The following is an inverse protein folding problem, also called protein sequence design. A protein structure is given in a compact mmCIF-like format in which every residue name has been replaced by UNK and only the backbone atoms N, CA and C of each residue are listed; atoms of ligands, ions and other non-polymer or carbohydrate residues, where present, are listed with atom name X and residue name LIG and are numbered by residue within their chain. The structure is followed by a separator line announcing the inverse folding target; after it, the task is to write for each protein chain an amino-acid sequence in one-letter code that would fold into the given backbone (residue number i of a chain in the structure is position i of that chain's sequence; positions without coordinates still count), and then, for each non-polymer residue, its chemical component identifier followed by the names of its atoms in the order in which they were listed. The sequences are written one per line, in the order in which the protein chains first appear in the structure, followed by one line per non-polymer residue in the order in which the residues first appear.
data_IF_610950050999
#
_entry.id   IF_610950050999
#
_cell.length_a   1.000
_cell.length_b   1.000
_cell.length_c   1.000
_cell.angle_alpha   90.00
_cell.angle_beta   90.00
_cell.angle_gamma   90.00
#
_symmetry.space_group_name_H-M   'P 1'
#
loop_
_entity.id
_entity.type
_entity.pdbx_description
1 polymer ?
#
# COMPACT_ATOMS: atom_id res chain seq x y z
N UNK A 1 -14.60 -3.30 9.25
CA UNK A 1 -14.89 -4.31 9.64
C UNK A 1 -15.14 -4.63 10.63
N UNK A 2 -15.42 -5.52 11.20
CA UNK A 2 -15.14 -6.56 12.44
C UNK A 2 -13.67 -6.84 12.85
N UNK A 3 -13.11 -6.18 14.37
CA UNK A 3 -11.57 -6.32 14.35
C UNK A 3 -11.28 -7.53 14.73
N UNK A 4 -9.78 -7.80 15.14
CA UNK A 4 -9.41 -9.05 15.09
C UNK A 4 -9.72 -9.61 16.09
N UNK A 5 -9.51 -9.12 17.34
CA UNK A 5 -9.85 -9.01 18.53
C UNK A 5 -11.70 -9.79 18.82
N UNK A 6 -12.19 -9.12 18.53
CA UNK A 6 -13.92 -9.82 18.33
C UNK A 6 -13.99 -11.02 17.18
N UNK A 7 -13.14 -11.07 16.35
CA UNK A 7 -13.32 -12.46 15.27
C UNK A 7 -12.68 -13.92 16.74
N UNK A 8 -11.33 -13.16 17.14
CA UNK A 8 -10.91 -14.16 17.97
C UNK A 8 -11.67 -14.91 19.07
N UNK A 9 -11.85 -14.19 19.75
CA UNK A 9 -13.01 -14.34 20.73
C UNK A 9 -14.13 -15.19 20.57
N UNK A 10 -15.14 -14.87 19.21
CA UNK A 10 -16.12 -15.24 18.77
C UNK A 10 -15.76 -16.78 17.94
N UNK A 11 -14.26 -16.86 17.68
CA UNK A 11 -14.44 -18.40 16.95
C UNK A 11 -13.96 -19.27 18.26
N UNK A 12 -13.83 -18.69 19.70
CA UNK A 12 -13.99 -19.91 20.61
C UNK A 12 -15.27 -20.53 21.22
N UNK A 13 -15.13 -21.83 20.68
CA UNK A 13 -16.35 -22.91 21.05
C UNK A 13 -16.85 -22.66 22.51
N UNK A 14 -15.90 -22.63 23.27
CA UNK A 14 -16.65 -22.57 24.94
C UNK A 14 -15.65 -21.30 25.55
N UNK A 15 -16.69 -20.65 25.48
CA UNK A 15 -16.10 -19.13 26.19
C UNK A 15 -15.69 -19.46 27.72
N UNK A 16 -15.86 -20.16 28.79
CA UNK A 16 -15.46 -20.66 29.81
C UNK A 16 -14.25 -19.92 29.68
N UNK A 17 -13.55 -20.70 28.62
CA UNK A 17 -11.63 -21.01 28.57
C UNK A 17 -11.63 -19.47 28.29
N UNK A 18 -12.36 -18.67 28.12
CA UNK A 18 -11.75 -16.94 27.87
C UNK A 18 -11.32 -16.39 28.94
N UNK A 19 -11.90 -17.02 30.34
CA UNK A 19 -11.26 -16.60 31.60
C UNK A 19 -10.12 -17.43 32.16
N UNK A 20 -9.38 -18.10 31.82
CA UNK A 20 -8.28 -18.65 31.69
C UNK A 20 -7.15 -18.60 30.42
N UNK A 21 -7.58 -17.60 29.50
CA UNK A 21 -6.71 -17.46 28.08
C UNK A 21 -6.53 -16.32 28.46
N UNK A 22 -4.80 -16.43 27.31
CA UNK A 22 -4.05 -15.27 27.32
C UNK A 22 -4.35 -14.22 25.97
N UNK A 23 -5.06 -13.30 25.40
CA UNK A 23 -5.41 -12.57 24.16
C UNK A 23 -4.08 -12.46 23.74
N UNK A 24 -3.34 -12.72 22.23
CA UNK A 24 -2.41 -12.05 22.01
C UNK A 24 -2.70 -11.68 20.58
N UNK A 25 -2.09 -9.58 20.65
CA UNK A 25 -3.28 -8.54 19.37
C UNK A 25 -1.36 -8.00 18.90
N UNK A 26 -1.39 -8.05 17.72
CA UNK A 26 -0.57 -6.98 17.17
C UNK A 26 -0.41 -5.82 17.41
N UNK A 27 -1.52 -4.98 17.71
CA UNK A 27 -1.40 -3.47 17.75
C UNK A 27 -2.66 -3.14 19.35
N UNK A 28 -2.30 -2.39 19.60
CA UNK A 28 -3.47 -1.54 20.91
C UNK A 28 -4.85 -2.36 21.11
N UNK A 29 -5.56 -2.88 21.68
CA UNK A 29 -6.94 -2.64 21.54
C UNK A 29 -7.44 -1.12 21.49
N UNK A 30 -8.51 -1.52 20.75
CA UNK A 30 -9.25 -0.01 20.54
C UNK A 30 -9.98 0.60 21.40
N UNK A 31 -9.95 1.72 22.43
CA UNK A 31 -10.66 2.40 23.42
C UNK A 31 -11.78 3.10 23.30
N UNK A 32 -12.33 3.45 22.16
CA UNK A 32 -13.34 4.79 21.86
C UNK A 32 -14.18 3.89 20.61
N UNK A 33 -15.77 4.54 20.93
CA UNK A 33 -16.87 3.56 20.33
C UNK A 33 -16.65 4.44 19.01
N UNK A 34 -16.85 3.50 18.18
CA UNK A 34 -16.61 3.71 16.81
C UNK A 34 -18.11 3.49 16.30
N UNK A 35 -17.75 2.82 15.53
CA UNK A 35 -19.87 1.99 14.44
C UNK A 35 -19.37 0.56 15.73
N UNK A 36 -18.67 0.12 16.48
CA UNK A 36 -19.27 -1.24 16.90
C UNK A 36 -18.40 -0.38 18.54
N UNK A 37 -18.53 -1.04 19.63
CA UNK A 37 -17.95 -1.18 21.09
C UNK A 37 -16.53 -1.31 20.99
N UNK A 38 -15.97 -1.08 21.87
CA UNK A 38 -14.28 -0.96 21.85
C UNK A 38 -13.64 -2.34 22.12
N UNK A 39 -12.81 -2.68 21.63
CA UNK A 39 -12.55 -3.68 21.78
C UNK A 39 -11.94 -4.47 23.34
N UNK A 40 -11.51 -3.32 23.87
CA UNK A 40 -10.71 -3.09 25.31
C UNK A 40 -11.80 -3.59 26.41
N UNK A 41 -13.38 -3.20 25.62
CA UNK A 41 -14.60 -3.84 26.33
C UNK A 41 -14.97 -4.77 26.87
N UNK A 42 -14.84 -5.35 25.29
CA UNK A 42 -15.20 -6.70 24.86
C UNK A 42 -14.20 -7.59 26.32
N UNK A 43 -12.88 -7.45 25.59
CA UNK A 43 -11.69 -8.28 27.06
C UNK A 43 -12.26 -8.30 27.82
N UNK A 44 -12.55 -7.00 28.65
CA UNK A 44 -13.08 -6.69 30.11
C UNK A 44 -14.24 -7.61 30.39
N UNK A 45 -15.27 -7.45 29.86
CA UNK A 45 -16.78 -8.19 29.63
C UNK A 45 -16.78 -9.42 29.58
N UNK A 46 -15.40 -10.25 28.99
CA UNK A 46 -15.46 -11.71 28.74
C UNK A 46 -14.30 -12.09 29.88
N UNK A 47 -14.47 -11.20 30.63
CA UNK A 47 -13.09 -11.85 31.90
C UNK A 47 -11.73 -12.34 31.40
N UNK A 48 -11.18 -12.00 30.28
CA UNK A 48 -9.81 -12.32 29.42
C UNK A 48 -8.67 -11.80 30.72
N UNK A 49 -8.21 -12.54 31.30
CA UNK A 49 -7.07 -11.89 32.33
C UNK A 49 -5.62 -11.36 31.64
N UNK A 50 -5.23 -11.89 30.52
CA UNK A 50 -3.71 -10.97 30.39
C UNK A 50 -4.22 -11.00 28.68
N UNK A 51 -2.97 -10.09 28.27
CA UNK A 51 -3.18 -9.48 26.76
C UNK A 51 -2.10 -8.89 26.69
N UNK A 52 -1.29 -9.50 25.74
CA UNK A 52 0.28 -9.51 25.02
C UNK A 52 0.46 -8.49 23.96
N UNK A 53 0.50 -7.29 23.97
CA UNK A 53 0.40 -6.59 22.87
C UNK A 53 1.96 -6.37 21.94
N UNK A 54 1.76 -6.30 20.57
CA UNK A 54 2.98 -6.16 19.96
C UNK A 54 3.47 -5.03 19.74
N UNK A 55 2.68 -3.74 19.41
CA UNK A 55 2.55 -2.15 19.54
C UNK A 55 1.93 -1.44 19.61
N UNK A 56 1.89 -0.95 20.38
CA UNK A 56 1.24 0.34 20.80
C UNK A 56 0.29 1.25 19.68
N UNK A 57 -0.86 1.46 20.08
CA UNK A 57 -1.08 2.14 18.75
C UNK A 57 -1.25 4.07 18.61
N UNK A 58 -0.17 3.88 17.62
CA UNK A 58 0.28 5.65 17.60
C UNK A 58 -1.24 6.95 16.85
N UNK A 59 -2.03 6.42 17.39
CA UNK A 59 -2.82 7.18 16.95
C UNK A 59 -3.51 7.69 17.91
N UNK A 60 -3.60 9.16 18.14
CA UNK A 60 -3.31 9.71 19.42
C UNK A 60 -4.88 9.53 20.13
N UNK A 61 -6.15 9.32 19.54
CA UNK A 61 -7.49 9.12 20.11
C UNK A 61 -7.17 7.60 20.92
N UNK A 62 -6.54 6.72 20.63
CA UNK A 62 -6.32 5.76 21.01
C UNK A 62 -4.68 5.14 22.19
N UNK A 63 -3.91 5.98 21.54
CA UNK A 63 -2.54 5.75 22.59
C UNK A 63 -2.64 5.56 23.60
N UNK A 64 -2.20 4.04 24.00
CA UNK A 64 -1.85 3.83 25.37
C UNK A 64 -3.52 3.91 26.58
N UNK A 65 -4.72 4.87 25.93
CA UNK A 65 -6.11 4.29 26.36
C UNK A 65 -6.65 3.36 26.46
N UNK A 66 -6.44 1.98 25.49
CA UNK A 66 -6.89 1.03 26.10
C UNK A 66 -6.27 -0.16 26.90
N UNK A 67 -4.56 0.07 27.09
CA UNK A 67 -3.93 -0.41 27.98
C UNK A 67 -4.23 0.12 29.18
N UNK A 68 -4.78 1.17 29.64
CA UNK A 68 -5.35 2.24 31.27
C UNK A 68 -6.13 1.27 31.31
N UNK A 69 -7.26 1.15 30.39
CA UNK A 69 -8.68 0.99 30.28
C UNK A 69 -8.71 -0.87 31.06
N UNK A 70 -8.02 -1.38 29.97
CA UNK A 70 -7.40 -2.83 30.69
C UNK A 70 -6.98 -2.95 31.86
N UNK A 71 -6.06 -2.49 32.08
CA UNK A 71 -5.35 -2.27 33.66
C UNK A 71 -6.07 -2.15 34.56
N UNK A 72 -7.11 -0.55 34.51
CA UNK A 72 -8.26 -0.74 35.60
C UNK A 72 -8.71 -1.68 35.81
N UNK A 73 -9.23 -2.79 34.76
CA UNK A 73 -10.14 -3.86 35.06
C UNK A 73 -9.36 -4.83 35.68
N UNK A 74 -8.55 -4.49 36.46
CA UNK A 74 -7.27 -5.81 36.35
C UNK A 74 -7.00 -6.52 35.72
N UNK A 75 -6.47 -6.95 34.29
CA UNK A 75 -6.31 -7.44 33.36
C UNK A 75 -4.61 -6.86 33.29
N UNK A 76 -4.04 -8.22 32.93
CA UNK A 76 -2.76 -8.21 33.25
C UNK A 76 -2.33 -7.72 31.43
N UNK A 77 -1.07 -7.30 31.65
CA UNK A 77 -0.54 -6.33 30.16
C UNK A 77 0.46 -6.76 29.84
N UNK A 78 1.36 -7.44 29.00
CA UNK A 78 2.65 -6.82 28.30
C UNK A 78 2.84 -6.27 27.23
N UNK A 79 3.64 -5.99 26.89
CA UNK A 79 4.55 -5.08 25.54
C UNK A 79 5.75 -5.62 25.13
N UNK A 80 5.62 -5.44 23.60
CA UNK A 80 6.35 -5.76 22.64
C UNK A 80 7.10 -7.51 22.00
N UNK A 81 6.37 -8.04 22.35
CA UNK A 81 6.18 -9.17 21.91
C UNK A 81 6.21 -9.51 20.36
N UNK A 82 7.25 -9.41 19.54
CA UNK A 82 7.82 -9.20 18.51
C UNK A 82 6.83 -7.91 17.72
N UNK A 83 7.41 -6.84 18.48
CA UNK A 83 7.20 -5.68 18.01
C UNK A 83 7.69 -4.81 16.85
N UNK A 84 8.67 -5.60 16.40
CA UNK A 84 9.28 -4.99 15.04
C UNK A 84 8.24 -5.71 13.56
N UNK A 85 7.87 -7.00 13.63
CA UNK A 85 7.07 -7.65 12.90
C UNK A 85 5.35 -6.99 13.34
N UNK A 86 5.15 -7.01 14.19
CA UNK A 86 3.74 -6.39 14.28
C UNK A 86 3.60 -4.69 13.86
N UNK A 87 5.23 -3.66 13.97
CA UNK A 87 4.61 -2.46 13.01
C UNK A 87 5.26 -3.35 11.53
N UNK A 88 5.84 -4.10 11.36
CA UNK A 88 5.82 -4.48 9.94
C UNK A 88 4.40 -4.90 9.29
N UNK A 89 3.81 -5.89 9.65
CA UNK A 89 2.05 -6.03 9.03
C UNK A 89 1.43 -4.37 9.12
N UNK A 90 1.84 -4.02 9.79
CA UNK A 90 0.70 -2.82 10.03
C UNK A 90 1.63 -1.08 9.28
N UNK A 91 2.63 -1.74 8.55
CA UNK A 91 3.19 -0.29 8.39
C UNK A 91 2.50 0.51 7.53
N UNK A 92 1.60 0.32 6.72
CA UNK A 92 0.34 1.51 6.00
C UNK A 92 0.06 2.06 6.77
N UNK A 93 -0.64 1.70 8.06
CA UNK A 93 -1.08 2.66 9.22
C UNK A 93 -0.52 3.35 10.04
N UNK A 94 1.29 3.16 10.26
CA UNK A 94 2.07 3.43 11.29
C UNK A 94 3.01 4.46 10.18
N UNK A 95 3.06 4.39 8.70
CA UNK A 95 3.48 5.54 8.02
C UNK A 95 2.26 6.27 7.82
N UNK A 96 1.13 6.25 7.86
CA UNK A 96 -0.05 7.01 7.63
C UNK A 96 -0.01 8.31 8.89
N UNK A 97 0.00 7.60 10.12
CA UNK A 97 -0.43 8.44 11.19
C UNK A 97 0.54 9.10 11.75
N UNK A 98 2.14 8.29 11.65
CA UNK A 98 3.10 9.44 12.24
C UNK A 98 3.68 9.90 11.32
N UNK A 99 4.24 9.61 10.16
CA UNK A 99 4.45 10.58 9.06
C UNK A 99 3.49 11.03 8.11
N UNK A 100 2.00 11.38 8.17
CA UNK A 100 1.15 12.15 7.44
C UNK A 100 1.02 11.88 6.61
N UNK A 101 1.41 10.63 5.50
CA UNK A 101 1.58 10.51 4.06
C UNK A 101 1.03 8.64 3.72
N UNK A 102 0.63 8.38 3.07
CA UNK A 102 0.03 6.98 2.38
C UNK A 102 1.68 6.11 2.85
N UNK A 103 1.71 5.05 2.89
CA UNK A 103 2.81 3.92 2.16
C UNK A 103 3.07 3.72 0.34
N UNK A 104 4.35 4.25 0.29
CA UNK A 104 4.30 4.20 -0.88
C UNK A 104 4.98 3.26 -1.77
N UNK A 105 4.40 2.40 -2.24
CA UNK A 105 5.64 1.11 -3.28
C UNK A 105 5.85 1.64 -4.72
N UNK A 106 6.99 1.33 -4.56
CA UNK A 106 7.48 2.24 -6.02
C UNK A 106 7.69 0.02 -6.97
N UNK A 107 6.75 0.09 -7.73
CA UNK A 107 6.86 -1.31 -8.78
C UNK A 107 7.39 -0.82 -10.01
N UNK A 108 8.68 -1.36 -10.90
CA UNK A 108 8.16 -1.59 -12.43
C UNK A 108 8.85 -2.85 -12.80
N UNK A 109 8.85 -3.63 -13.82
CA UNK A 109 9.77 -4.28 -14.63
C UNK A 109 10.86 -3.72 -15.18
N UNK A 110 12.04 -4.66 -15.19
CA UNK A 110 13.00 -4.01 -16.02
C UNK A 110 13.71 -4.80 -16.71
N UNK A 111 14.24 -4.93 -18.03
CA UNK A 111 15.05 -6.15 -18.96
C UNK A 111 16.44 -6.05 -18.13
N UNK A 112 17.04 -7.14 -18.37
CA UNK A 112 18.40 -7.56 -17.97
C UNK A 112 19.54 -6.38 -17.81
N UNK A 113 19.59 -5.84 -18.87
CA UNK A 113 20.18 -4.34 -19.19
C UNK A 113 19.33 -3.19 -18.75
N UNK A 114 18.40 -2.95 -17.65
CA UNK A 114 18.19 -1.98 -17.26
C UNK A 114 16.97 -0.64 -17.58
N UNK A 115 15.92 -1.58 -18.67
CA UNK A 115 15.44 -0.63 -19.88
C UNK A 115 14.39 -1.42 -19.29
N UNK A 116 12.52 -0.43 -18.86
CA UNK A 116 10.93 -0.95 -18.66
C UNK A 116 10.54 -0.50 -19.75
N UNK A 117 11.09 -0.21 -21.12
CA UNK A 117 10.36 -0.53 -21.86
C UNK A 117 11.16 0.41 -23.12
N UNK A 118 10.72 -0.54 -24.57
CA UNK A 118 11.41 -0.12 -25.64
C UNK A 118 11.14 1.50 -25.88
N UNK A 119 11.71 1.55 -26.80
CA UNK A 119 11.45 3.06 -27.53
C UNK A 119 10.50 2.39 -28.91
N UNK A 120 8.63 2.91 -28.53
CA UNK A 120 8.09 2.62 -29.39
C UNK A 120 7.07 3.48 -29.46
N UNK A 121 6.23 4.10 -30.84
CA UNK A 121 4.61 4.65 -30.67
C UNK A 121 3.83 4.06 -29.74
N UNK A 122 2.98 5.58 -30.09
CA UNK A 122 1.77 5.12 -29.55
C UNK A 122 0.60 4.37 -30.12
N UNK A 123 0.31 3.16 -29.43
CA UNK A 123 -0.60 1.54 -30.17
C UNK A 123 0.42 0.41 -30.52
N UNK A 124 1.79 0.80 -30.39
CA UNK A 124 2.58 -0.37 -30.36
C UNK A 124 2.80 -1.15 -28.67
N UNK A 125 2.58 -2.89 -29.41
CA UNK A 125 2.58 -3.47 -27.85
C UNK A 125 3.26 -3.35 -26.88
N UNK A 126 3.75 -3.02 -25.79
CA UNK A 126 4.84 -3.60 -25.33
C UNK A 126 5.23 -4.63 -25.25
N UNK A 127 7.13 -4.69 -25.43
CA UNK A 127 7.40 -6.48 -25.21
C UNK A 127 7.45 -6.55 -23.45
N UNK A 128 6.71 -7.91 -23.82
CA UNK A 128 6.32 -8.42 -21.96
C UNK A 128 7.76 -8.75 -21.37
N UNK A 129 8.58 -8.06 -20.62
CA UNK A 129 9.50 -8.38 -19.41
C UNK A 129 9.14 -9.47 -18.69
N UNK A 130 8.34 -9.64 -17.77
CA UNK A 130 7.57 -10.66 -16.89
C UNK A 130 6.44 -11.41 -17.67
N UNK A 131 6.24 -12.52 -17.06
CA UNK A 131 5.51 -13.89 -17.44
C UNK A 131 4.20 -13.79 -16.59
N UNK A 132 3.16 -14.68 -16.99
CA UNK A 132 1.64 -14.61 -16.01
C UNK A 132 1.87 -14.91 -14.26
N UNK A 133 3.08 -15.33 -14.14
CA UNK A 133 3.29 -15.32 -12.63
C UNK A 133 3.21 -14.06 -11.87
N UNK A 134 3.94 -12.88 -12.61
CA UNK A 134 4.33 -11.91 -11.80
C UNK A 134 3.26 -11.17 -12.15
N UNK A 135 2.28 -11.45 -13.14
CA UNK A 135 1.14 -10.48 -13.39
C UNK A 135 0.48 -10.68 -12.61
N UNK A 136 0.37 -12.16 -12.22
CA UNK A 136 -1.39 -12.44 -11.39
C UNK A 136 -0.25 -12.16 -9.75
N UNK A 137 1.00 -11.97 -9.65
CA UNK A 137 1.66 -11.48 -8.09
C UNK A 137 1.00 -10.00 -8.49
N UNK A 138 1.66 -8.89 -9.62
CA UNK A 138 0.94 -7.75 -9.43
C UNK A 138 -0.21 -7.46 -9.09
N UNK A 139 -1.27 -8.36 -9.58
CA UNK A 139 -2.50 -8.17 -9.56
C UNK A 139 -2.99 -8.50 -8.31
N UNK A 140 -2.18 -9.57 -7.53
CA UNK A 140 -2.20 -9.36 -5.52
C UNK A 140 -2.17 -8.34 -5.26
N UNK A 141 -0.69 -7.51 -5.40
CA UNK A 141 -0.44 -6.65 -5.02
C UNK A 141 -1.32 -5.12 -4.80
N UNK A 142 -2.37 -5.31 -5.97
CA UNK A 142 -3.38 -4.34 -6.07
C UNK A 142 -4.42 -4.31 -5.07
N UNK A 143 -4.52 -5.59 -5.02
CA UNK A 143 -5.58 -5.95 -4.01
C UNK A 143 -5.33 -5.32 -2.61
N UNK A 144 -3.89 -5.78 -2.16
CA UNK A 144 -3.48 -5.17 -1.22
C UNK A 144 -3.35 -3.62 -0.48
N UNK A 145 -3.39 -2.32 -1.72
CA UNK A 145 -2.93 -1.17 -1.52
C UNK A 145 -4.36 -0.96 -1.88
N UNK A 146 -4.52 0.70 -1.52
CA UNK A 146 -5.79 1.07 -1.56
C UNK A 146 -5.87 2.13 -2.65
N UNK A 147 -4.86 2.35 -3.64
CA UNK A 147 -4.66 3.47 -4.32
C UNK A 147 -3.61 2.58 -5.45
N UNK A 148 -2.99 2.99 -6.84
CA UNK A 148 -2.17 2.96 -8.04
C UNK A 148 -2.26 4.41 -8.62
N UNK A 149 -0.95 4.21 -8.75
CA UNK A 149 -0.65 5.91 -8.78
C UNK A 149 0.18 5.48 -10.94
N UNK A 150 -0.26 6.29 -11.53
CA UNK A 150 0.48 6.25 -12.76
C UNK A 150 0.19 7.20 -13.66
N UNK A 151 1.75 8.06 -14.54
CA UNK A 151 1.76 8.94 -15.41
C UNK A 151 0.46 9.03 -16.52
N UNK A 152 1.03 10.17 -17.14
CA UNK A 152 0.21 10.26 -17.88
C UNK A 152 0.69 9.58 -19.37
N UNK A 153 2.25 9.23 -19.62
CA UNK A 153 2.44 8.84 -21.20
C UNK A 153 1.78 7.27 -20.82
N UNK A 154 2.15 6.73 -19.33
CA UNK A 154 1.32 5.04 -19.64
C UNK A 154 0.07 5.05 -19.94
N UNK A 155 -0.09 5.79 -19.44
CA UNK A 155 -1.70 5.47 -19.91
C UNK A 155 -1.68 5.33 -21.39
N UNK A 156 -1.48 6.82 -22.26
CA UNK A 156 -1.37 6.86 -23.24
C UNK A 156 -0.93 5.86 -24.33
N UNK A 157 0.26 5.03 -23.51
CA UNK A 157 0.60 4.20 -24.55
C UNK A 157 0.41 2.36 -23.94
N UNK A 158 -0.13 2.49 -22.54
CA UNK A 158 -0.42 0.91 -22.58
C UNK A 158 -1.86 1.21 -22.20
N UNK A 159 -2.77 2.15 -22.37
CA UNK A 159 -4.07 1.79 -22.04
C UNK A 159 -4.84 1.32 -20.82
N UNK A 160 -4.02 1.38 -19.77
CA UNK A 160 -4.06 0.32 -19.20
C UNK A 160 -5.72 0.45 -18.08
N UNK A 161 -6.20 -0.77 -17.61
CA UNK A 161 -7.31 -0.83 -16.63
C UNK A 161 -6.60 -0.89 -15.01
N UNK A 162 -6.14 -0.75 -15.03
CA UNK A 162 -5.10 -0.86 -13.48
C UNK A 162 -5.89 -1.46 -12.63
N UNK A 163 -7.15 -2.52 -12.89
CA UNK A 163 -7.42 -2.89 -12.04
C UNK A 163 -7.23 -4.41 -11.71
N UNK A 164 -7.81 -5.08 -10.50
CA UNK A 164 -6.82 -6.50 -10.07
C UNK A 164 -7.51 -7.57 -10.23
N UNK A 165 -7.87 -7.79 -11.89
CA UNK A 165 -8.66 -8.51 -12.70
C UNK A 165 -8.06 -10.02 -13.01
N UNK A 166 -6.80 -10.45 -12.19
CA UNK A 166 -6.71 -11.65 -12.10
C UNK A 166 -5.91 -12.23 -10.47
N UNK A 167 -6.70 -11.71 -9.58
CA UNK A 167 -6.55 -12.50 -8.30
C UNK A 167 -7.69 -11.61 -7.80
N UNK A 168 -8.57 -12.13 -6.62
CA UNK A 168 -9.77 -11.71 -5.88
C UNK A 168 -9.66 -10.57 -4.85
N UNK A 169 -9.96 -9.50 -4.75
CA UNK A 169 -10.01 -8.47 -4.05
C UNK A 169 -11.26 -7.42 -4.70
N UNK A 170 -10.58 -6.55 -3.64
CA UNK A 170 -11.14 -4.81 -4.03
C UNK A 170 -10.41 -3.88 -5.49
N UNK A 171 -10.40 -3.48 -6.19
CA UNK A 171 -9.88 -2.65 -7.15
C UNK A 171 -9.52 -1.37 -6.24
N UNK A 172 -8.11 -0.97 -6.66
CA UNK A 172 -7.80 0.34 -5.99
C UNK A 172 -7.53 1.72 -6.85
N UNK A 173 -8.49 2.41 -6.18
CA UNK A 173 -8.72 3.72 -6.74
C UNK A 173 -7.18 4.24 -7.64
N UNK A 174 -7.79 4.22 -8.54
CA UNK A 174 -6.56 5.03 -10.05
C UNK A 174 -6.43 6.39 -9.67
N UNK A 175 -5.10 6.55 -9.44
CA UNK A 175 -4.84 7.99 -9.70
C UNK A 175 -3.81 8.44 -10.37
N UNK A 176 -4.27 9.30 -11.54
CA UNK A 176 -3.61 9.70 -12.86
C UNK A 176 -2.86 10.75 -12.68
N UNK A 177 -1.65 11.15 -13.03
CA UNK A 177 -1.75 12.42 -13.23
C UNK A 177 -1.68 12.64 -15.04
N UNK A 178 -2.29 13.45 -15.40
CA UNK A 178 -2.84 14.84 -16.38
C UNK A 178 -2.39 16.06 -16.06
N UNK A 179 -1.38 16.90 -16.30
CA UNK A 179 -1.31 17.61 -16.00
C UNK A 179 -1.87 18.94 -17.03
N UNK A 180 -1.84 18.42 -18.79
CA UNK A 180 -2.66 19.45 -19.06
C UNK A 180 -4.03 18.85 -20.05
N UNK A 181 -4.14 17.48 -19.29
CA UNK A 181 -5.72 17.39 -19.91
C UNK A 181 -5.62 16.69 -21.28
N UNK A 182 -4.67 15.56 -21.69
CA UNK A 182 -4.47 15.07 -22.98
C UNK A 182 -4.83 13.41 -23.18
N UNK A 183 -5.39 13.25 -21.94
CA UNK A 183 -5.72 11.72 -22.07
C UNK A 183 -7.65 11.57 -22.73
N UNK A 184 -7.73 11.16 -23.79
CA UNK A 184 -9.03 10.49 -24.19
C UNK A 184 -9.70 10.00 -23.51
N UNK A 185 -10.72 10.55 -23.40
CA UNK A 185 -11.93 9.64 -22.43
C UNK A 185 -12.41 8.38 -22.98
N UNK A 186 -12.11 7.34 -24.08
CA UNK A 186 -12.18 6.41 -24.31
C UNK A 186 -11.25 5.11 -23.67
N UNK A 187 -10.11 5.92 -23.01
CA UNK A 187 -9.26 4.95 -22.23
C UNK A 187 -9.73 4.11 -21.18
N UNK A 188 -9.19 2.69 -21.12
CA UNK A 188 -9.77 2.01 -20.00
C UNK A 188 -9.72 2.55 -18.76
N UNK A 189 -8.90 3.30 -18.45
CA UNK A 189 -9.03 4.03 -16.96
C UNK A 189 -9.82 5.38 -17.00
N UNK A 190 -10.83 5.44 -17.44
CA UNK A 190 -12.39 6.48 -17.45
C UNK A 190 -13.09 5.13 -17.37
N UNK A 191 -13.01 4.25 -17.63
CA UNK A 191 -14.37 2.69 -17.35
C UNK A 191 -14.81 2.69 -15.95
N UNK A 192 -16.16 2.48 -15.39
CA UNK A 192 -16.52 2.42 -14.08
C UNK A 192 -16.08 1.32 -13.03
N UNK A 193 -15.03 1.02 -13.47
CA UNK A 193 -14.38 -0.50 -12.49
C UNK A 193 -13.74 -0.32 -11.36
N UNK A 194 -13.20 0.95 -11.47
CA UNK A 194 -12.84 1.82 -10.34
C UNK A 194 -13.18 3.35 -10.34
N UNK A 195 -13.20 3.37 -8.84
CA UNK A 195 -12.54 5.00 -8.67
C UNK A 195 -11.48 5.49 -9.40
N UNK A 196 -11.28 6.74 -10.34
CA UNK A 196 -10.28 7.15 -10.49
C UNK A 196 -10.16 8.70 -10.22
N UNK A 197 -9.63 9.25 -9.71
CA UNK A 197 -9.27 10.58 -9.33
C UNK A 197 -7.60 10.80 -10.71
N UNK A 198 -8.10 12.35 -11.25
CA UNK A 198 -7.02 12.79 -12.24
C UNK A 198 -6.76 14.00 -11.37
N UNK A 199 -5.18 13.91 -11.01
CA UNK A 199 -4.61 15.17 -10.71
C UNK A 199 -4.10 16.65 -12.11
N UNK A 200 -4.52 17.26 -12.10
CA UNK A 200 -4.36 18.10 -13.34
C UNK A 200 -4.45 19.55 -13.07
N UNK A 201 -4.05 20.60 -13.97
CA UNK A 201 -3.71 22.24 -13.49
C UNK A 201 -5.57 22.70 -14.26
N UNK A 202 -6.15 21.85 -15.05
CA UNK A 202 -7.34 22.56 -16.08
C UNK A 202 -8.64 21.72 -15.11
N UNK A 203 -9.02 21.33 -14.20
CA UNK A 203 -9.97 20.58 -13.11
C UNK A 203 -11.15 21.14 -14.26
N UNK A 204 -11.72 20.08 -14.21
CA UNK A 204 -13.49 20.75 -14.68
C UNK A 204 -14.45 19.45 -13.77
N UNK A 205 -15.64 19.99 -13.95
CA UNK A 205 -16.60 18.72 -13.29
C UNK A 205 -16.63 17.31 -14.05
N UNK A 206 -16.41 16.54 -13.71
CA UNK A 206 -16.64 14.96 -14.47
C UNK A 206 -17.94 14.95 -14.68
N UNK A 207 -18.34 14.73 -16.24
CA UNK A 207 -19.52 14.04 -16.34
C UNK A 207 -19.92 12.55 -15.69
N UNK A 208 -18.49 11.76 -15.67
CA UNK A 208 -18.34 10.57 -14.90
C UNK A 208 -18.58 10.54 -13.31
N UNK A 209 -19.48 9.97 -12.86
CA UNK A 209 -19.75 10.00 -11.04
C UNK A 209 -18.78 9.64 -10.23
N UNK A 210 -17.84 8.44 -11.22
CA UNK A 210 -16.75 7.29 -10.40
C UNK A 210 -14.98 8.11 -11.21
N UNK A 211 -15.13 9.27 -12.17
CA UNK A 211 -14.10 9.97 -11.95
C UNK A 211 -13.96 11.57 -11.30
N UNK A 212 -12.87 11.69 -10.44
CA UNK A 212 -12.95 12.87 -9.61
C UNK A 212 -11.43 14.08 -10.50
N UNK A 213 -11.67 15.15 -10.84
CA UNK A 213 -10.71 16.23 -11.22
C UNK A 213 -9.82 16.61 -10.21
N UNK A 214 -9.02 16.48 -9.51
CA UNK A 214 -7.98 17.60 -8.38
C UNK A 214 -7.10 18.37 -9.38
N UNK A 215 -7.38 19.62 -8.94
CA UNK A 215 -6.46 20.90 -8.92
C UNK A 215 -4.92 20.32 -8.62
N UNK A 216 -3.91 20.44 -8.90
CA UNK A 216 -2.64 20.31 -7.75
C UNK A 216 -1.79 21.14 -8.91
N UNK A 217 -0.72 21.99 -8.33
CA UNK A 217 0.23 22.77 -9.21
C UNK A 217 1.33 22.45 -9.88
N UNK A 218 1.58 21.00 -9.51
CA UNK A 218 2.82 20.61 -10.46
C UNK A 218 4.12 20.81 -10.06
N UNK A 219 4.35 21.70 -8.82
CA UNK A 219 5.60 22.23 -8.57
C UNK A 219 6.15 21.31 -7.57
N UNK A 220 5.71 20.85 -6.72
CA UNK A 220 6.52 19.46 -5.80
C UNK A 220 5.48 18.20 -5.97
N UNK A 221 5.28 17.74 -7.54
CA UNK A 221 4.42 16.88 -7.86
C UNK A 221 4.20 15.88 -6.60
N UNK A 222 4.90 15.04 -6.00
CA UNK A 222 4.94 13.88 -5.36
C UNK A 222 4.61 14.27 -3.83
N UNK A 223 4.64 15.36 -3.72
CA UNK A 223 4.28 16.04 -2.01
C UNK A 223 2.62 16.45 -2.65
N UNK A 224 2.44 17.16 -3.23
CA UNK A 224 0.77 17.64 -3.63
C UNK A 224 0.16 16.35 -3.32
N UNK A 225 0.48 15.42 -4.04
CA UNK A 225 -0.13 13.96 -4.14
C UNK A 225 -0.25 13.73 -2.76
N UNK A 226 0.72 13.17 -2.20
CA UNK A 226 0.93 12.43 -0.50
C UNK A 226 -0.38 13.33 0.26
N UNK A 227 -0.46 15.05 0.10
CA UNK A 227 -0.92 15.68 0.82
C UNK A 227 -2.25 15.35 0.54
N UNK A 228 -2.94 15.22 -1.18
CA UNK A 228 -4.07 14.89 -1.52
C UNK A 228 -4.69 13.54 -1.09
N UNK A 229 -3.94 12.77 -1.03
CA UNK A 229 -4.06 10.68 -0.25
C UNK A 229 -3.92 11.40 1.05
N UNK A 230 -3.50 11.94 1.97
CA UNK A 230 -3.69 12.18 3.55
C UNK A 230 -4.74 12.73 3.51
N UNK A 231 -5.50 14.17 3.06
CA UNK A 231 -6.44 14.48 3.22
C UNK A 231 -7.91 13.46 2.57
N UNK A 232 -7.61 12.63 1.53
CA UNK A 232 -8.42 11.55 1.15
C UNK A 232 -8.74 10.43 1.88
N UNK A 233 -7.84 10.25 2.81
CA UNK A 233 -7.76 9.01 4.19
C UNK A 233 -7.31 7.78 3.14
N UNK A 234 -6.12 8.23 1.96
CA UNK A 234 -5.37 6.95 1.79
C UNK A 234 -4.44 6.50 2.15
N UNK A 235 -4.14 5.23 2.95
CA UNK A 235 -2.96 5.09 3.16
C UNK A 235 -1.89 4.18 2.71
N UNK A 236 -2.27 3.77 1.34
CA UNK A 236 -1.20 3.26 0.45
C UNK A 236 -1.64 3.50 -0.84
N UNK A 237 0.16 3.38 -1.61
CA UNK A 237 -0.03 3.62 -2.80
C UNK A 237 0.69 2.98 -3.51
N UNK A 238 0.38 2.30 -4.40
CA UNK A 238 1.38 1.48 -5.25
C UNK A 238 1.60 2.41 -6.57
N UNK A 239 2.85 2.77 -6.90
CA UNK A 239 3.20 3.41 -7.80
C UNK A 239 3.55 3.02 -9.29
N UNK A 240 3.47 2.51 -10.32
CA UNK A 240 3.54 1.48 -11.35
C UNK A 240 3.90 2.27 -12.70
N UNK A 241 4.95 1.73 -13.05
CA UNK A 241 5.38 2.84 -14.31
C UNK A 241 5.66 3.79 -14.66
N UNK A 242 6.56 4.17 -15.70
CA UNK A 242 7.12 5.62 -15.93
C UNK A 242 8.04 6.41 -15.11
N UNK A 243 8.96 6.13 -15.77
CA UNK A 243 10.41 6.15 -15.42
C UNK A 243 10.67 7.69 -14.51
N UNK A 244 9.89 8.49 -15.15
CA UNK A 244 9.68 9.88 -14.68
C UNK A 244 9.01 10.06 -13.43
N UNK A 245 7.91 9.24 -13.40
CA UNK A 245 7.22 9.55 -11.91
C UNK A 245 7.94 8.56 -10.88
N UNK A 246 8.51 7.62 -11.10
CA UNK A 246 8.95 6.97 -10.44
C UNK A 246 10.41 7.63 -9.37
N UNK A 247 11.24 8.02 -10.74
CA UNK A 247 12.14 9.29 -10.28
C UNK A 247 12.13 10.58 -9.67
N UNK A 248 10.93 10.98 -9.49
CA UNK A 248 10.22 12.21 -9.08
C UNK A 248 10.40 11.33 -7.41
N UNK A 249 9.89 10.47 -7.49
CA UNK A 249 9.30 9.81 -5.81
C UNK A 249 10.99 9.10 -5.40
N UNK A 250 11.59 8.61 -5.89
CA UNK A 250 13.03 8.54 -5.24
C UNK A 250 13.95 9.77 -4.86
N UNK A 251 13.87 10.63 -5.85
CA UNK A 251 14.81 11.49 -5.55
C UNK A 251 14.47 12.82 -4.54
N UNK A 252 12.97 12.73 -4.42
CA UNK A 252 11.84 13.34 -2.92
C UNK A 252 12.55 12.60 -1.48
N UNK A 253 12.96 11.12 -1.63
CA UNK A 253 13.54 9.98 -1.39
C UNK A 253 11.78 10.17 -0.22
N UNK A 254 10.63 10.06 -0.84
CA UNK A 254 8.86 10.04 -0.29
C UNK A 254 8.51 8.14 -0.74
N UNK A 255 9.67 7.53 -0.65
CA UNK A 255 9.40 5.72 -0.65
C UNK A 255 9.36 5.00 0.54
N UNK A 256 8.99 4.00 0.80
CA UNK A 256 9.01 3.07 1.50
C UNK A 256 9.48 1.58 1.09
N UNK A 257 8.72 1.64 -0.21
CA UNK A 257 9.39 0.25 -0.39
C UNK A 257 9.62 -0.04 -2.14
N UNK A 258 10.21 -1.05 -2.85
CA UNK A 258 10.29 -1.15 -3.97
C UNK A 258 9.93 -2.43 -4.29
N UNK A 259 9.67 -2.75 -5.30
CA UNK A 259 8.94 -4.41 -5.74
C UNK A 259 9.86 -4.20 -7.47
N UNK A 260 10.76 -4.59 -7.67
CA UNK A 260 11.21 -4.46 -8.96
C UNK A 260 11.73 -6.21 -9.46
N UNK A 261 10.61 -6.16 -10.84
CA UNK A 261 11.17 -7.33 -11.06
C UNK A 261 12.33 -7.63 -12.17
N UNK A 262 13.12 -7.97 -12.10
CA UNK A 262 14.43 -7.83 -13.38
C UNK A 262 14.02 -9.50 -14.47
N UNK A 263 13.42 -9.07 -15.58
CA UNK A 263 13.06 -10.32 -16.54
C UNK A 263 14.70 -10.62 -17.22
N UNK A 264 14.72 -11.69 -18.20
CA UNK A 264 15.67 -12.50 -18.51
C UNK A 264 16.14 -11.80 -20.15
N UNK A 265 14.98 -10.64 -20.63
CA UNK A 265 14.74 -10.28 -21.41
C UNK A 265 16.04 -9.23 -21.68
N UNK A 266 16.84 -8.66 -22.59
CA UNK A 266 17.51 -7.48 -23.15
C UNK A 266 17.54 -6.47 -24.43
N UNK A 267 17.06 -5.19 -24.12
CA UNK A 267 16.22 -4.48 -25.15
C UNK A 267 17.83 -3.22 -25.78
N UNK A 268 18.45 -3.53 -25.16
CA UNK A 268 19.50 -2.74 -25.90
C UNK A 268 19.69 -0.79 -25.85
N UNK A 269 18.51 -0.56 -26.14
CA UNK A 269 18.04 0.76 -26.08
C UNK A 269 16.69 0.65 -25.37
N UNK A 270 16.14 2.15 -24.94
CA UNK A 270 14.89 1.87 -24.40
C UNK A 270 14.57 3.29 -23.22
N UNK A 271 13.82 3.67 -22.44
CA UNK A 271 13.57 3.71 -21.16
C UNK A 271 14.28 3.40 -20.00
N UNK A 272 15.64 4.00 -19.79
CA UNK A 272 15.76 3.87 -18.66
C UNK A 272 15.16 3.48 -16.98
N UNK A 273 15.09 2.45 -16.45
CA UNK A 273 14.69 2.07 -15.45
C UNK A 273 15.44 3.02 -14.36
N UNK A 274 14.45 3.73 -13.50
CA UNK A 274 15.44 4.56 -12.20
C UNK A 274 16.15 3.51 -11.30
N UNK A 275 16.94 4.28 -10.90
CA UNK A 275 18.23 3.79 -9.66
C UNK A 275 17.83 4.19 -8.63
N UNK A 276 17.82 3.05 -7.56
CA UNK A 276 17.67 3.10 -6.29
C UNK A 276 18.91 3.49 -5.39
N UNK A 277 19.13 4.33 -4.56
CA UNK A 277 19.96 4.26 -3.76
C UNK A 277 21.16 3.28 -2.83
N UNK A 278 20.01 2.12 -2.98
CA UNK A 278 20.27 0.69 -1.72
C UNK A 278 20.46 -0.24 -2.49
N UNK A 279 21.15 -1.41 -2.06
CA UNK A 279 21.15 -2.68 -2.35
C UNK A 279 19.61 -2.99 -1.75
N UNK A 280 19.48 -4.56 -2.91
CA UNK A 280 18.01 -5.14 -2.47
C UNK A 280 18.00 -5.53 -1.19
N UNK A 281 16.90 -5.50 0.01
CA UNK A 281 16.77 -6.12 1.28
C UNK A 281 17.12 -7.60 0.93
N UNK A 282 16.26 -7.86 0.09
CA UNK A 282 15.84 -9.91 -0.10
C UNK A 282 15.99 -9.82 -1.81
N UNK A 283 16.12 -10.81 -2.21
CA UNK A 283 15.79 -11.44 -3.76
C UNK A 283 15.39 -12.76 -3.86
N UNK A 284 14.28 -12.51 -4.74
CA UNK A 284 13.73 -13.87 -4.83
C UNK A 284 13.59 -14.45 -6.72
N UNK A 285 13.23 -15.80 -6.76
CA UNK A 285 13.29 -15.88 -8.27
C UNK A 285 12.17 -16.01 -8.31
N UNK A 286 11.34 -15.77 -9.38
CA UNK A 286 9.52 -15.98 -9.66
C UNK A 286 9.73 -16.06 -10.93
N UNK A 287 9.43 -17.61 -11.37
CA UNK A 287 9.47 -18.31 -12.67
C UNK A 287 10.65 -17.32 -13.60
N UNK A 288 10.18 -16.29 -14.65
CA UNK A 288 11.69 -15.96 -15.43
C UNK A 288 11.89 -14.73 -15.19
N UNK A 289 11.47 -13.90 -13.89
CA UNK A 289 12.45 -13.48 -13.55
C UNK A 289 12.62 -12.85 -12.03
N UNK A 290 13.76 -12.38 -11.64
CA UNK A 290 14.52 -11.92 -10.22
C UNK A 290 13.85 -10.73 -9.94
N UNK A 291 13.42 -11.12 -8.49
CA UNK A 291 12.19 -10.14 -8.05
C UNK A 291 13.17 -9.42 -6.93
N UNK A 292 13.11 -8.07 -6.77
CA UNK A 292 14.07 -7.59 -5.64
C UNK A 292 12.72 -6.44 -4.94
N UNK A 293 13.41 -6.60 -3.59
CA UNK A 293 12.59 -6.00 -2.57
C UNK A 293 13.44 -4.65 -1.74
N UNK A 294 12.79 -3.81 -1.88
CA UNK A 294 14.32 -2.72 -1.19
C UNK A 294 12.89 -2.19 -0.03
N UNK A 295 13.73 -1.93 1.02
CA UNK A 295 12.86 -0.94 1.97
C UNK A 295 13.31 0.12 2.33
N UNK A 296 12.92 1.38 2.12
CA UNK A 296 13.53 2.93 2.73
C UNK A 296 13.34 3.13 4.31
N UNK A 297 14.30 4.02 4.85
CA UNK A 297 13.51 4.72 6.23
C UNK A 297 14.01 3.37 7.31
N UNK A 298 13.07 3.02 8.38
CA UNK A 298 12.42 2.81 9.02
C UNK A 298 12.54 1.20 8.89
N UNK A 299 11.60 0.97 8.02
CA UNK A 299 11.46 -0.30 7.35
C UNK A 299 12.89 -1.60 6.87
N UNK A 300 14.12 -0.63 6.69
CA UNK A 300 14.94 -1.39 6.18
C UNK A 300 15.47 -1.96 7.37
N UNK A 301 15.62 -1.61 8.81
CA UNK A 301 15.94 -2.35 9.96
C UNK A 301 14.77 -3.47 9.86
N UNK A 302 13.45 -3.22 9.63
CA UNK A 302 12.44 -4.15 10.53
C UNK A 302 12.37 -5.54 9.66
N UNK A 303 12.57 -5.46 8.12
CA UNK A 303 12.19 -6.02 7.13
C UNK A 303 13.14 -7.57 6.72
N UNK A 304 14.70 -7.04 7.45
CA UNK A 304 15.61 -8.45 8.08
C UNK A 304 15.32 -9.43 8.39
N UNK A 305 13.68 -9.50 9.63
CA UNK A 305 13.58 -10.12 10.13
C UNK A 305 12.72 -11.64 9.54
N UNK A 306 12.79 -12.84 8.81
CA UNK A 306 13.06 -13.61 8.54
C UNK A 306 10.85 -13.21 8.16
N UNK A 307 10.49 -12.73 6.55
CA UNK A 307 9.09 -12.19 6.61
C UNK A 307 8.56 -12.73 5.15
N UNK A 308 8.85 -13.68 4.71
CA UNK A 308 8.47 -14.09 3.01
C UNK A 308 8.78 -15.41 3.05
#
# INVERSE_FOLDING_TARGET
GVHAEVQAVNHVKDETLLKSSTLLVNLEPCSHYGKTPPCSRMIIDKQIKKVIIGEIDPFPKVAGKGVKMLQKANVEVSFGLRRAESRFINRRFFTFHEKKRPYIILKWAESFDGYIDEIRRANEPPQWITDTYARILVHKWRTQEQAILVGTNTVLMDNPQLTARYYYGKNPIRLILDRNRRLPAHLHIFDPQAPTVVFTRKPEESKLQHVTYVDIPFHDMPVEILDYCYQAQIQSVIIEGGSQVLSAFIEHNLWDEARIFIGDVVFENGIRAPRLPTNPTFTSRLSNATLLYYFNDDWASIANIDYL
#
